data_IF_661875378468
#
_entry.id   IF_661875378468
#
_cell.length_a   1.000
_cell.length_b   1.000
_cell.length_c   1.000
_cell.angle_alpha   90.00
_cell.angle_beta   90.00
_cell.angle_gamma   90.00
#
_symmetry.space_group_name_H-M   'P 1'
#
loop_
_entity.id
_entity.type
_entity.pdbx_description
1 polymer ?
#
# COMPACT_ATOMS: atom_id res chain seq x y z
N UNK A 1 -13.21 -11.19 -9.47
CA UNK A 1 -12.40 -10.35 -8.12
C UNK A 1 -11.60 -11.28 -7.14
N UNK A 2 -10.37 -10.63 -7.32
CA UNK A 2 -9.04 -11.15 -6.61
C UNK A 2 -9.50 -10.89 -4.98
N UNK A 3 -9.50 -12.11 -4.39
CA UNK A 3 -9.80 -11.26 -2.94
C UNK A 3 -8.60 -12.06 -2.32
N UNK A 4 -7.80 -12.21 -2.54
CA UNK A 4 -6.23 -12.00 -1.98
C UNK A 4 -6.40 -11.26 -0.68
N UNK A 5 -6.21 -11.83 0.16
CA UNK A 5 -5.82 -11.18 1.60
C UNK A 5 -4.23 -10.50 1.71
N UNK A 6 -3.26 -11.64 1.25
CA UNK A 6 -2.44 -10.38 1.72
C UNK A 6 -1.19 -10.52 0.25
N UNK A 7 -0.54 -9.65 -0.11
CA UNK A 7 -0.49 -8.95 -1.41
C UNK A 7 0.99 -8.70 -1.26
N UNK A 8 2.18 -9.06 -2.30
CA UNK A 8 3.69 -8.95 -2.51
C UNK A 8 3.72 -7.53 -2.57
N UNK A 9 5.13 -7.14 -2.25
CA UNK A 9 5.46 -5.90 -2.45
C UNK A 9 5.09 -4.98 -3.93
N UNK A 10 5.58 -5.89 -4.99
CA UNK A 10 5.56 -5.56 -6.59
C UNK A 10 3.91 -5.51 -6.55
N UNK A 11 2.96 -6.48 -6.39
CA UNK A 11 1.16 -6.61 -6.49
C UNK A 11 1.16 -4.77 -5.76
N UNK A 12 1.42 -4.80 -4.51
CA UNK A 12 0.62 -3.70 -4.09
C UNK A 12 1.54 -2.54 -4.85
N UNK A 13 2.51 -2.32 -4.86
CA UNK A 13 2.94 -0.97 -5.81
C UNK A 13 2.16 -1.01 -7.75
N UNK A 14 1.83 -2.47 -7.69
CA UNK A 14 1.11 -2.28 -9.33
C UNK A 14 -0.19 -1.27 -8.80
N UNK A 15 -0.63 -2.27 -7.67
CA UNK A 15 -2.07 -1.91 -7.39
C UNK A 15 -2.42 -0.62 -7.29
N UNK A 16 -1.29 0.24 -6.43
CA UNK A 16 -1.56 1.61 -5.90
C UNK A 16 -0.88 2.81 -6.99
N UNK A 17 -0.30 1.92 -8.05
CA UNK A 17 0.09 2.63 -9.17
C UNK A 17 1.58 3.45 -9.03
N UNK A 18 2.56 3.08 -7.86
CA UNK A 18 3.63 3.79 -7.15
C UNK A 18 4.55 3.00 -7.80
N UNK A 19 6.13 3.26 -8.11
CA UNK A 19 7.29 2.51 -7.99
C UNK A 19 7.05 1.53 -6.26
N UNK A 20 7.98 0.96 -6.42
CA UNK A 20 8.56 -0.26 -5.06
C UNK A 20 9.50 0.88 -4.62
N UNK A 21 9.97 1.66 -5.44
CA UNK A 21 11.10 2.49 -4.12
C UNK A 21 10.03 3.05 -3.34
N UNK A 22 8.82 3.93 -3.77
CA UNK A 22 8.00 4.82 -3.19
C UNK A 22 7.12 3.91 -2.35
N UNK A 23 6.96 2.57 -2.63
CA UNK A 23 6.30 1.65 -1.64
C UNK A 23 6.89 1.45 -0.53
N UNK A 24 8.20 1.24 -0.81
CA UNK A 24 9.27 0.76 0.37
C UNK A 24 9.43 2.24 1.15
N UNK A 25 9.34 3.99 0.96
CA UNK A 25 9.36 4.81 1.46
C UNK A 25 7.78 4.82 2.53
N UNK A 26 7.10 4.70 1.97
CA UNK A 26 6.01 4.76 2.34
C UNK A 26 5.81 3.74 3.87
N UNK A 27 6.22 2.53 3.26
CA UNK A 27 6.76 1.13 4.70
C UNK A 27 7.65 1.99 6.03
N UNK A 28 8.37 2.18 5.34
CA UNK A 28 9.62 3.17 6.23
C UNK A 28 9.20 3.97 7.28
N UNK A 29 8.59 5.04 6.32
CA UNK A 29 7.31 5.69 7.41
C UNK A 29 6.38 5.86 8.37
N UNK A 30 6.44 4.46 7.84
CA UNK A 30 5.35 3.99 8.86
C UNK A 30 3.50 4.83 8.24
N UNK A 31 3.48 4.76 7.05
CA UNK A 31 2.34 5.71 6.17
C UNK A 31 1.67 4.21 5.90
N UNK A 32 2.60 2.80 5.67
CA UNK A 32 1.78 2.07 5.37
C UNK A 32 2.50 0.97 5.89
N UNK A 33 1.41 0.12 6.44
CA UNK A 33 2.15 -1.15 7.29
C UNK A 33 2.19 -2.39 6.57
N UNK A 34 3.34 -2.99 6.59
CA UNK A 34 3.59 -4.63 6.24
C UNK A 34 3.73 -5.24 7.49
N UNK A 35 3.50 -6.76 7.02
CA UNK A 35 3.63 -8.03 7.83
C UNK A 35 4.76 -8.19 7.34
N UNK A 36 5.47 -9.60 8.28
CA UNK A 36 6.23 -10.70 7.67
C UNK A 36 5.17 -12.11 7.67
N UNK A 37 5.30 -12.58 6.84
CA UNK A 37 5.11 -13.98 6.87
C UNK A 37 6.08 -14.97 6.30
N UNK A 38 6.84 -15.70 7.53
CA UNK A 38 7.85 -15.95 7.48
C UNK A 38 9.27 -15.02 7.33
N UNK A 39 9.77 -15.18 6.37
CA UNK A 39 10.91 -13.72 6.00
C UNK A 39 10.08 -13.04 4.84
N UNK A 40 8.82 -13.31 4.31
CA UNK A 40 8.27 -12.62 3.42
C UNK A 40 7.55 -11.22 3.84
N UNK A 41 7.86 -10.35 3.14
CA UNK A 41 6.92 -8.87 3.35
C UNK A 41 5.89 -9.04 2.67
N UNK A 42 4.71 -8.37 3.03
CA UNK A 42 3.58 -8.89 2.88
C UNK A 42 2.71 -7.26 3.25
N UNK A 43 1.73 -6.79 2.65
CA UNK A 43 0.58 -5.95 2.33
C UNK A 43 -0.83 -6.75 2.83
N UNK A 44 -1.18 -6.84 3.80
CA UNK A 44 -2.59 -6.97 4.07
C UNK A 44 -3.26 -6.41 3.34
N UNK A 45 -4.83 -6.75 2.56
CA UNK A 45 -5.38 -6.08 1.84
C UNK A 45 -6.22 -4.97 2.79
N UNK A 46 -6.21 -5.16 3.46
CA UNK A 46 -6.85 -4.33 4.58
C UNK A 46 -6.35 -3.00 4.65
N UNK A 47 -4.58 -3.14 4.59
CA UNK A 47 -4.10 -1.92 4.87
C UNK A 47 -4.09 -1.27 3.34
N UNK A 48 -3.99 -2.17 2.60
CA UNK A 48 -4.00 -1.05 1.19
C UNK A 48 -5.28 -0.27 1.09
N UNK A 49 -6.60 -0.55 1.46
CA UNK A 49 -7.90 -0.36 1.42
C UNK A 49 -7.97 1.14 2.27
N UNK A 50 -7.12 1.14 3.56
CA UNK A 50 -7.38 2.04 4.44
C UNK A 50 -6.26 3.10 4.20
N UNK A 51 -5.04 2.52 3.36
CA UNK A 51 -4.60 3.86 3.06
C UNK A 51 -4.56 5.16 1.62
N UNK A 52 -5.31 3.80 0.97
CA UNK A 52 -6.26 4.42 0.28
C UNK A 52 -7.71 5.68 0.51
N UNK A 53 -7.96 4.97 1.53
CA UNK A 53 -8.85 5.66 2.13
C UNK A 53 -8.48 6.97 2.80
N UNK A 54 -7.63 7.02 3.39
CA UNK A 54 -7.13 7.62 4.20
C UNK A 54 -6.47 8.91 3.45
N UNK A 55 -5.75 8.69 2.76
CA UNK A 55 -4.89 9.04 1.11
C UNK A 55 -6.26 9.86 0.79
N UNK A 56 -7.62 9.68 0.09
CA UNK A 56 -8.23 10.25 -0.56
C UNK A 56 -8.45 11.45 0.67
N UNK A 57 -9.05 11.21 1.74
CA UNK A 57 -9.51 11.83 2.54
C UNK A 57 -8.56 13.22 2.78
N UNK A 58 -7.24 12.51 2.80
CA UNK A 58 -6.44 13.93 3.33
C UNK A 58 -5.94 14.32 2.04
N UNK A 59 -6.21 14.24 0.79
CA UNK A 59 -6.10 15.01 -0.41
C UNK A 59 -6.67 16.32 -0.31
N UNK A 60 -5.92 17.01 -0.90
CA UNK A 60 -6.95 18.25 -1.53
C UNK A 60 -7.08 18.03 -2.87
N UNK A 61 -8.26 18.60 -3.48
CA UNK A 61 -8.29 18.09 -4.60
C UNK A 61 -7.77 19.67 -5.21
N UNK A 62 -6.66 19.31 -5.98
CA UNK A 62 -6.29 19.98 -6.54
C UNK A 62 -6.21 20.11 -8.24
N UNK A 63 -6.85 21.10 -8.61
CA UNK A 63 -7.24 21.28 -10.17
C UNK A 63 -6.52 22.01 -10.74
N UNK A 64 -5.39 21.92 -11.19
CA UNK A 64 -4.48 22.16 -11.73
C UNK A 64 -4.19 21.79 -13.43
#
# INVERSE_FOLDING_TARGET
>A
MDERLLYRISEAADILGISRSTLYRLIASGELAAIRVGTAPRIPAKVLERFVDQAVRNVRIDNR
#
